data_IF_602012556019
#
_entry.id   IF_602012556019
#
_cell.length_a   1.000
_cell.length_b   1.000
_cell.length_c   1.000
_cell.angle_alpha   90.00
_cell.angle_beta   90.00
_cell.angle_gamma   90.00
#
_symmetry.space_group_name_H-M   'P 1'
#
loop_
_entity.id
_entity.type
_entity.pdbx_description
1 polymer ?
#
# COMPACT_ATOMS: atom_id res chain seq x y z
N UNK A 1 1.38 -12.29 -33.39
CA UNK A 1 3.07 -12.48 -33.25
C UNK A 1 3.55 -11.09 -32.88
N UNK A 2 3.42 -10.24 -31.86
CA UNK A 2 3.89 -9.30 -30.74
C UNK A 2 4.53 -9.27 -29.99
N UNK A 3 4.80 -10.59 -29.22
CA UNK A 3 4.83 -10.66 -27.56
C UNK A 3 6.64 -11.36 -27.14
N UNK A 4 7.07 -11.57 -28.14
CA UNK A 4 8.44 -11.79 -28.28
C UNK A 4 9.55 -11.17 -27.77
N UNK A 5 9.58 -9.57 -28.00
CA UNK A 5 10.81 -8.85 -28.03
C UNK A 5 10.90 -8.19 -27.17
N UNK A 6 10.11 -7.61 -25.89
CA UNK A 6 9.91 -6.60 -24.81
C UNK A 6 10.63 -7.30 -23.25
N UNK A 7 11.03 -9.06 -23.67
CA UNK A 7 10.97 -9.61 -22.51
C UNK A 7 12.93 -9.31 -22.07
N UNK A 8 13.22 -9.47 -23.30
CA UNK A 8 14.93 -9.73 -23.00
C UNK A 8 15.73 -8.12 -22.11
N UNK A 9 14.76 -6.91 -23.14
CA UNK A 9 15.62 -5.90 -23.04
C UNK A 9 15.51 -5.21 -21.51
N UNK A 10 14.49 -5.34 -20.69
CA UNK A 10 13.89 -5.73 -19.28
C UNK A 10 14.80 -5.70 -18.72
N UNK A 11 15.25 -7.77 -18.98
CA UNK A 11 15.63 -8.55 -18.09
C UNK A 11 17.52 -7.99 -17.81
N UNK A 12 17.77 -7.41 -18.85
CA UNK A 12 19.47 -7.07 -18.83
C UNK A 12 19.27 -5.26 -18.03
N UNK A 13 18.54 -4.93 -18.01
CA UNK A 13 18.76 -3.58 -17.18
C UNK A 13 18.15 -3.69 -15.75
N UNK A 14 17.39 -4.62 -15.56
CA UNK A 14 17.66 -5.95 -13.53
C UNK A 14 18.69 -5.87 -13.18
N UNK A 15 19.25 -6.67 -14.14
CA UNK A 15 20.78 -7.17 -13.58
C UNK A 15 21.76 -6.26 -13.74
N UNK A 16 21.80 -5.20 -14.37
CA UNK A 16 22.88 -4.48 -14.51
C UNK A 16 22.31 -3.26 -13.04
N UNK A 17 21.33 -3.11 -12.66
CA UNK A 17 20.59 -2.50 -11.44
C UNK A 17 20.63 -3.43 -10.20
N UNK A 18 20.69 -4.25 -10.71
CA UNK A 18 21.01 -5.15 -8.79
C UNK A 18 22.66 -5.03 -8.34
N UNK A 19 23.54 -5.01 -9.49
CA UNK A 19 24.72 -5.50 -9.61
C UNK A 19 25.48 -4.55 -9.27
N UNK A 20 24.82 -2.78 -9.30
CA UNK A 20 25.58 -1.93 -8.64
C UNK A 20 25.12 -1.51 -7.60
N UNK A 21 23.98 -2.03 -7.18
CA UNK A 21 23.48 -1.49 -5.29
C UNK A 21 24.25 -2.85 -4.33
N UNK A 22 24.57 -3.57 -5.15
CA UNK A 22 25.74 -4.80 -3.87
C UNK A 22 26.89 -4.15 -3.37
N UNK A 23 27.44 -3.02 -3.98
CA UNK A 23 28.42 -2.43 -3.31
C UNK A 23 29.18 -1.75 -2.52
N UNK A 24 27.57 -1.00 -2.34
CA UNK A 24 28.43 -0.01 -1.31
C UNK A 24 27.37 0.02 0.25
N UNK A 25 27.83 -0.19 1.59
CA UNK A 25 27.34 -0.21 2.01
C UNK A 25 27.16 1.16 2.67
N UNK A 26 26.38 1.40 3.59
CA UNK A 26 25.86 2.74 3.91
C UNK A 26 27.07 3.29 5.10
N UNK A 27 27.08 4.35 4.52
CA UNK A 27 27.90 5.33 5.31
C UNK A 27 27.30 5.60 6.83
N UNK A 28 25.37 6.19 7.11
CA UNK A 28 25.15 6.43 8.12
C UNK A 28 24.27 5.47 8.22
N UNK A 29 24.16 5.04 9.71
CA UNK A 29 23.25 4.21 10.36
C UNK A 29 21.70 4.95 10.33
N UNK A 30 20.67 4.60 9.51
CA UNK A 30 19.37 4.65 8.99
C UNK A 30 18.36 4.07 9.79
N UNK A 31 17.31 4.08 10.29
CA UNK A 31 16.24 3.31 10.93
C UNK A 31 15.47 3.04 9.35
N UNK A 32 14.99 1.51 9.23
CA UNK A 32 14.11 1.27 8.38
C UNK A 32 13.31 0.97 8.75
N UNK A 33 12.39 1.08 7.65
CA UNK A 33 10.46 1.36 7.47
C UNK A 33 10.43 -0.25 6.86
N UNK A 34 9.74 -0.75 7.01
CA UNK A 34 9.11 -2.46 7.24
C UNK A 34 7.75 -1.97 6.45
N UNK A 35 7.36 -1.65 5.61
CA UNK A 35 5.69 -1.51 5.02
C UNK A 35 5.39 -3.01 4.56
N UNK A 36 4.06 -3.34 5.17
CA UNK A 36 3.53 -4.66 3.98
C UNK A 36 2.93 -3.96 2.76
N UNK A 37 2.79 -4.22 1.81
CA UNK A 37 2.24 -3.93 1.13
C UNK A 37 1.41 -4.89 0.48
N UNK A 38 0.40 -5.32 0.51
CA UNK A 38 -0.64 -6.42 0.59
C UNK A 38 -0.65 -6.40 -1.17
N UNK A 39 0.71 -6.67 -2.01
CA UNK A 39 -0.43 -7.35 -3.35
C UNK A 39 0.50 -8.43 -3.40
N UNK A 40 -0.96 -9.38 -3.25
CA UNK A 40 -1.33 -10.55 -3.47
C UNK A 40 -0.73 -10.65 -4.86
N UNK A 41 0.31 -10.89 -5.68
CA UNK A 41 0.89 -11.81 -6.86
C UNK A 41 -0.15 -12.43 -6.93
N UNK A 42 -0.44 -12.20 -8.38
CA UNK A 42 -1.22 -12.89 -9.11
C UNK A 42 -1.09 -14.26 -9.43
N UNK A 43 -1.10 -15.86 -8.41
CA UNK A 43 -0.97 -16.95 -9.43
C UNK A 43 -0.25 -17.43 -10.20
N UNK A 44 0.54 -17.49 -10.07
CA UNK A 44 1.55 -18.17 -10.98
C UNK A 44 1.92 -19.10 -9.99
N UNK A 45 1.90 -20.55 -10.78
CA UNK A 45 1.99 -21.60 -9.87
C UNK A 45 3.40 -21.53 -9.51
N UNK A 46 3.87 -22.06 -8.11
CA UNK A 46 4.62 -21.26 -7.63
C UNK A 46 6.27 -22.44 -7.91
N UNK A 47 6.10 -23.10 -8.44
CA UNK A 47 7.04 -23.86 -9.34
C UNK A 47 7.56 -22.89 -10.89
N UNK A 48 6.58 -22.76 -11.04
CA UNK A 48 6.94 -21.48 -12.84
C UNK A 48 7.72 -19.91 -12.19
N UNK A 49 6.88 -19.21 -10.87
CA UNK A 49 8.03 -18.25 -10.70
C UNK A 49 9.34 -18.50 -10.00
N UNK A 50 9.30 -19.78 -9.16
CA UNK A 50 10.99 -20.19 -9.22
C UNK A 50 11.67 -20.29 -10.15
N UNK A 51 10.77 -20.76 -11.29
CA UNK A 51 11.50 -20.17 -12.66
C UNK A 51 11.95 -19.18 -13.36
N UNK A 52 11.53 -18.23 -13.30
CA UNK A 52 11.24 -17.37 -13.92
C UNK A 52 12.38 -15.94 -13.02
N UNK A 53 11.99 -16.00 -11.86
CA UNK A 53 13.55 -14.99 -11.28
C UNK A 53 12.97 -14.68 -10.04
N UNK A 54 14.12 -15.36 -9.10
CA UNK A 54 13.88 -14.51 -7.46
C UNK A 54 13.84 -13.33 -7.19
N UNK A 55 14.24 -12.27 -8.48
CA UNK A 55 14.13 -11.11 -8.06
C UNK A 55 12.44 -10.51 -8.31
N UNK A 56 12.04 -11.36 -9.24
CA UNK A 56 10.59 -10.91 -9.38
C UNK A 56 9.49 -10.59 -7.62
N UNK A 57 9.96 -12.12 -6.99
CA UNK A 57 9.24 -12.09 -5.95
C UNK A 57 9.66 -11.11 -4.44
N UNK A 58 10.59 -10.41 -4.70
CA UNK A 58 10.98 -9.22 -3.94
C UNK A 58 10.30 -8.11 -4.33
N UNK A 59 10.09 -7.96 -5.76
CA UNK A 59 9.33 -6.77 -5.74
C UNK A 59 7.84 -6.16 -5.39
N UNK A 60 7.16 -7.53 -5.70
CA UNK A 60 5.56 -7.45 -4.88
C UNK A 60 5.48 -7.28 -3.26
N UNK A 61 6.33 -7.44 -2.54
CA UNK A 61 6.24 -7.31 -1.33
C UNK A 61 6.76 -6.06 -0.45
N UNK A 62 6.87 -4.50 -1.39
CA UNK A 62 7.30 -3.88 -0.75
C UNK A 62 6.70 -2.42 -1.18
N UNK A 63 7.09 -1.38 -0.11
CA UNK A 63 6.44 0.58 -0.56
C UNK A 63 7.47 1.05 -1.24
N UNK A 64 6.90 1.69 -2.11
CA UNK A 64 7.84 2.28 -3.10
C UNK A 64 8.94 2.71 -2.73
N UNK A 65 9.94 2.16 -3.82
CA UNK A 65 11.16 2.26 -3.17
C UNK A 65 12.17 3.49 -2.86
N UNK A 66 12.27 4.16 -1.85
CA UNK A 66 13.96 4.43 -2.35
C UNK A 66 14.95 2.92 -1.96
N UNK A 67 16.43 3.70 -2.00
CA UNK A 67 17.25 3.19 -1.70
C UNK A 67 17.32 1.85 -0.72
N UNK A 68 16.29 2.04 -0.13
CA UNK A 68 16.34 1.25 1.03
C UNK A 68 15.13 -0.15 1.16
N UNK A 69 14.65 0.22 -0.21
CA UNK A 69 13.73 -1.01 -0.80
C UNK A 69 14.74 -2.24 -1.37
N UNK A 70 15.57 -1.47 -2.10
CA UNK A 70 16.31 -2.52 -2.71
C UNK A 70 17.25 -3.20 -1.97
N UNK A 71 17.40 -2.95 -1.02
CA UNK A 71 18.20 -3.14 0.25
C UNK A 71 17.81 -4.55 0.95
N UNK A 72 16.48 -4.32 1.29
CA UNK A 72 14.98 -4.91 1.64
C UNK A 72 15.00 -6.27 0.96
N UNK A 73 14.88 -5.85 -0.50
CA UNK A 73 14.92 -7.21 -1.31
C UNK A 73 16.07 -8.12 -1.23
N UNK A 74 17.49 -7.76 -0.72
CA UNK A 74 18.42 -8.68 -0.58
C UNK A 74 18.16 -9.39 0.56
N UNK A 75 17.66 -8.28 1.80
CA UNK A 75 17.24 -9.65 3.40
C UNK A 75 16.20 -10.15 3.02
N UNK A 76 15.15 -10.08 2.08
CA UNK A 76 14.13 -11.01 1.65
C UNK A 76 14.44 -11.82 0.80
N UNK A 77 15.19 -12.36 -0.24
CA UNK A 77 15.48 -13.34 -1.01
C UNK A 77 15.82 -14.69 -0.04
N UNK A 78 16.88 -14.13 1.00
CA UNK A 78 16.85 -15.35 2.09
C UNK A 78 15.62 -15.72 2.56
N UNK A 79 14.63 -15.15 2.63
CA UNK A 79 13.06 -15.80 3.26
C UNK A 79 12.87 -16.42 1.95
N UNK A 80 12.40 -17.99 2.55
CA UNK A 80 11.34 -18.44 1.85
C UNK A 80 10.49 -17.96 1.00
N UNK A 81 10.03 -18.47 0.16
CA UNK A 81 8.09 -18.15 -0.72
C UNK A 81 7.43 -18.44 0.61
N UNK A 82 6.46 -17.74 1.47
CA UNK A 82 5.63 -18.21 2.29
C UNK A 82 4.89 -18.55 1.47
N UNK A 83 3.94 -19.47 1.36
CA UNK A 83 3.04 -20.11 1.01
C UNK A 83 1.81 -18.86 1.40
N UNK A 84 0.75 -19.20 0.42
CA UNK A 84 0.47 -17.89 -0.09
C UNK A 84 -1.27 -18.38 0.88
N UNK A 85 -1.07 -17.64 1.84
CA UNK A 85 -2.17 -17.68 2.80
C UNK A 85 -2.38 -16.54 3.88
N UNK A 86 -2.37 -15.48 3.38
CA UNK A 86 -2.57 -13.89 4.18
C UNK A 86 -1.47 -13.26 4.93
N UNK A 87 -1.54 -13.00 6.03
CA UNK A 87 -0.46 -12.33 6.65
C UNK A 87 0.83 -13.59 6.65
N UNK A 88 2.19 -12.81 6.48
CA UNK A 88 3.64 -13.68 6.96
C UNK A 88 3.38 -13.90 8.52
N UNK A 89 4.03 -15.19 8.54
CA UNK A 89 4.66 -15.63 9.98
C UNK A 89 5.23 -14.66 11.05
N UNK A 90 5.02 -14.61 12.20
CA UNK A 90 5.53 -13.51 12.96
C UNK A 90 7.50 -13.83 13.13
N UNK A 91 8.01 -15.63 12.72
CA UNK A 91 9.59 -15.78 12.33
C UNK A 91 10.08 -14.72 11.41
N UNK A 92 9.26 -14.92 9.97
CA UNK A 92 9.28 -14.27 8.72
C UNK A 92 9.57 -12.44 8.58
N UNK A 93 9.00 -12.50 9.21
CA UNK A 93 8.48 -10.79 9.50
C UNK A 93 9.77 -10.27 10.71
N UNK A 94 10.41 -11.26 11.46
CA UNK A 94 11.67 -10.89 12.26
C UNK A 94 12.91 -11.58 11.72
N UNK A 95 12.21 -12.02 10.82
CA UNK A 95 14.01 -12.38 10.07
C UNK A 95 14.57 -11.23 8.84
N UNK A 96 13.24 -10.72 8.27
CA UNK A 96 13.10 -9.55 7.33
C UNK A 96 13.52 -8.38 8.03
N UNK A 97 13.10 -8.11 9.42
CA UNK A 97 13.71 -7.51 10.35
C UNK A 97 15.23 -6.99 10.57
N UNK A 98 15.63 -8.37 11.20
CA UNK A 98 17.21 -8.69 10.90
C UNK A 98 18.07 -8.20 9.99
N UNK A 99 17.87 -8.91 8.72
CA UNK A 99 18.08 -8.86 7.36
C UNK A 99 18.48 -7.46 7.31
N UNK A 100 17.26 -6.54 7.41
CA UNK A 100 17.56 -4.68 7.39
C UNK A 100 18.11 -4.20 8.45
N UNK A 101 17.74 -4.43 9.47
CA UNK A 101 18.30 -3.26 10.46
C UNK A 101 19.56 -3.17 10.66
N UNK A 102 20.15 -1.71 10.47
CA UNK A 102 21.66 -1.10 10.74
C UNK A 102 22.28 -0.98 11.63
N UNK A 103 21.67 -0.74 13.04
CA UNK A 103 21.21 -0.57 14.62
C UNK A 103 20.98 1.22 14.78
N UNK A 104 20.03 1.34 13.69
CA UNK A 104 19.24 2.81 13.97
C UNK A 104 18.04 2.21 14.17
N UNK A 105 17.39 1.14 14.29
CA UNK A 105 16.05 0.58 14.55
C UNK A 105 15.13 0.20 12.83
N UNK A 106 14.00 -0.43 13.28
CA UNK A 106 13.36 -1.04 12.40
C UNK A 106 11.20 -0.46 12.87
N UNK A 107 10.87 0.51 11.70
CA UNK A 107 9.86 0.98 11.72
C UNK A 107 8.89 -0.29 10.74
N UNK A 108 8.11 -1.24 11.75
CA UNK A 108 6.64 -1.61 10.45
C UNK A 108 5.58 -0.34 10.55
N UNK A 109 5.14 -0.31 9.65
CA UNK A 109 4.36 0.17 9.44
C UNK A 109 2.83 -0.76 8.82
N UNK A 110 2.14 -1.24 9.53
CA UNK A 110 1.30 -2.45 9.41
C UNK A 110 -0.34 -1.55 9.23
N UNK A 111 -1.21 -1.88 8.13
CA UNK A 111 -2.52 -1.97 7.92
C UNK A 111 -3.32 -3.06 9.08
N UNK A 112 -4.59 -2.09 9.75
CA UNK A 112 -5.48 -2.62 10.70
C UNK A 112 -6.31 -3.64 10.58
N UNK A 113 -5.36 -4.84 10.53
CA UNK A 113 -6.19 -6.12 10.12
C UNK A 113 -5.84 -7.04 11.73
N UNK A 114 -6.98 -7.64 12.63
CA UNK A 114 -6.35 -8.44 13.32
C UNK A 114 -4.79 -9.21 13.30
N UNK A 115 -4.58 -10.05 12.18
CA UNK A 115 -3.98 -10.80 11.74
C UNK A 115 -2.37 -10.54 11.75
N UNK A 116 -2.38 -9.16 11.13
CA UNK A 116 -1.44 -8.53 10.72
C UNK A 116 -0.95 -8.01 11.89
N UNK A 117 -1.42 -7.25 13.07
CA UNK A 117 -1.29 -6.40 14.17
C UNK A 117 -0.90 -7.89 14.97
N UNK A 118 -1.28 -9.00 15.28
CA UNK A 118 -1.03 -9.89 16.12
C UNK A 118 0.78 -10.60 15.42
N UNK A 119 0.46 -10.46 15.02
CA UNK A 119 2.33 -10.93 14.04
C UNK A 119 3.34 -10.03 14.01
N UNK A 120 2.70 -9.29 13.14
CA UNK A 120 4.32 -7.78 13.40
C UNK A 120 4.28 -7.59 14.99
N UNK A 121 3.52 -7.38 15.90
CA UNK A 121 3.45 -7.34 17.13
C UNK A 121 4.35 -8.46 18.04
N UNK A 122 4.00 -9.83 17.82
CA UNK A 122 4.61 -10.85 18.15
C UNK A 122 6.17 -10.75 17.61
N UNK A 123 6.65 -10.38 16.47
CA UNK A 123 7.65 -10.31 15.71
C UNK A 123 8.50 -9.06 16.22
N UNK A 124 7.85 -7.58 16.65
CA UNK A 124 8.49 -6.41 17.12
C UNK A 124 9.32 -6.80 18.99
N UNK A 125 8.10 -7.84 19.45
CA UNK A 125 8.76 -8.45 20.75
C UNK A 125 10.42 -9.15 20.78
N UNK A 126 9.88 -10.13 19.23
CA UNK A 126 10.86 -11.18 19.11
C UNK A 126 12.23 -10.06 18.50
N UNK A 127 12.37 -8.98 17.76
CA UNK A 127 13.04 -8.41 17.84
C UNK A 127 13.79 -7.38 19.11
N UNK A 128 13.30 -7.31 19.87
CA UNK A 128 13.21 -6.44 21.21
C UNK A 128 14.04 -7.63 22.06
N UNK A 129 13.56 -9.06 21.63
CA UNK A 129 14.75 -9.89 22.87
C UNK A 129 16.01 -10.15 21.94
N UNK A 130 16.73 -9.73 20.92
CA UNK A 130 17.83 -9.97 20.05
C UNK A 130 17.94 -7.97 20.01
N UNK A 131 18.03 -7.05 20.88
CA UNK A 131 18.04 -5.81 20.76
C UNK A 131 18.25 -5.07 19.91
N UNK A 132 17.07 -5.10 19.23
CA UNK A 132 16.93 -4.37 17.85
C UNK A 132 15.79 -3.58 18.14
N UNK A 133 15.99 -2.66 18.18
CA UNK A 133 14.59 -1.31 18.18
C UNK A 133 13.75 -1.03 17.39
N UNK A 134 12.22 -1.88 17.42
CA UNK A 134 11.44 -2.06 16.57
C UNK A 134 10.24 -0.95 17.53
N UNK A 135 9.65 -0.45 16.06
CA UNK A 135 8.49 0.08 16.43
C UNK A 135 7.20 -0.18 15.33
N UNK A 136 5.76 -0.39 16.02
CA UNK A 136 4.85 -0.31 14.76
C UNK A 136 4.30 0.68 14.87
N UNK A 137 3.19 1.19 13.98
CA UNK A 137 2.65 2.61 13.26
C UNK A 137 1.51 1.38 12.52
N UNK A 138 0.16 1.69 13.27
CA UNK A 138 -1.15 1.36 12.62
C UNK A 138 -1.66 2.11 11.38
N UNK A 139 -2.05 1.93 10.35
CA UNK A 139 -2.69 2.49 9.09
C UNK A 139 -4.04 2.03 9.26
N UNK A 140 -5.00 3.21 9.71
CA UNK A 140 -6.21 2.41 9.71
C UNK A 140 -7.22 4.45 8.86
N UNK A 141 -7.00 3.85 7.84
CA UNK A 141 -7.52 5.21 6.99
C UNK A 141 -8.52 5.04 6.59
N UNK A 142 -9.36 3.75 6.48
CA UNK A 142 -10.88 3.45 5.97
C UNK A 142 -11.91 3.88 6.95
N UNK A 143 -12.92 5.11 5.77
CA UNK A 143 -13.87 5.59 6.61
C UNK A 143 -15.33 4.71 6.55
N UNK A 144 -15.24 3.80 5.82
CA UNK A 144 -16.49 2.89 5.29
C UNK A 144 -16.62 2.58 6.78
N UNK A 145 -15.67 1.72 7.34
CA UNK A 145 -16.55 1.07 9.09
C UNK A 145 -15.52 1.34 9.74
N UNK A 146 -16.41 1.48 10.91
CA UNK A 146 -15.47 2.14 12.23
C UNK A 146 -14.94 1.26 13.16
N UNK A 147 -15.77 0.08 12.71
CA UNK A 147 -15.61 -1.19 13.95
C UNK A 147 -16.11 -2.48 12.90
N UNK A 148 -14.45 -3.49 12.03
CA UNK A 148 -15.35 -4.60 11.77
C UNK A 148 -14.62 -5.95 11.86
N UNK A 149 -15.65 -6.52 11.95
CA UNK A 149 -15.11 -8.26 12.06
C UNK A 149 -14.08 -8.83 12.27
N UNK A 150 -13.25 -8.06 11.61
CA UNK A 150 -11.66 -8.31 11.04
C UNK A 150 -10.77 -7.43 11.89
N UNK A 151 -11.04 -6.40 12.45
CA UNK A 151 -10.22 -5.17 12.68
C UNK A 151 -10.79 -4.89 14.26
N UNK A 152 -9.99 -4.51 15.23
CA UNK A 152 -10.48 -3.19 16.19
C UNK A 152 -9.98 -1.96 15.98
N UNK A 153 -11.62 -1.22 15.49
CA UNK A 153 -11.13 0.12 14.79
C UNK A 153 -11.54 -0.26 13.55
N UNK A 154 -11.03 0.99 12.37
CA UNK A 154 -11.35 0.96 11.06
C UNK A 154 -10.21 0.45 10.36
N UNK A 155 -10.40 0.23 9.07
CA UNK A 155 -9.43 -1.07 8.46
C UNK A 155 -8.06 -0.08 7.77
N UNK A 156 -6.59 -0.42 7.47
CA UNK A 156 -5.97 0.21 6.81
C UNK A 156 -6.31 0.26 5.40
N UNK A 157 -6.42 0.41 4.58
CA UNK A 157 -6.76 0.42 3.16
C UNK A 157 -5.35 1.42 2.27
N UNK A 158 -5.77 1.87 1.32
CA UNK A 158 -4.80 2.34 -0.03
C UNK A 158 -4.58 3.41 0.00
N UNK A 159 -4.83 4.47 1.16
CA UNK A 159 -4.38 5.10 1.76
C UNK A 159 -2.85 5.79 2.81
N UNK A 160 -3.15 4.15 3.51
CA UNK A 160 -2.13 3.73 3.70
C UNK A 160 -0.27 4.23 2.69
N UNK A 161 -0.39 3.66 1.47
CA UNK A 161 0.54 4.12 0.75
C UNK A 161 1.03 5.24 0.47
N UNK A 162 0.19 6.48 0.77
CA UNK A 162 0.64 7.92 0.72
C UNK A 162 1.72 7.69 2.20
N UNK A 163 1.66 7.13 3.27
CA UNK A 163 2.05 7.04 4.31
C UNK A 163 3.09 6.65 4.12
N UNK A 164 3.56 5.29 3.60
CA UNK A 164 4.82 4.88 2.95
C UNK A 164 5.61 5.52 2.34
N UNK A 165 5.43 6.44 1.39
CA UNK A 165 5.84 7.33 0.82
C UNK A 165 7.05 8.14 1.28
N UNK A 166 5.83 8.62 2.17
CA UNK A 166 6.33 10.08 2.67
C UNK A 166 7.42 9.54 4.11
N UNK A 167 7.04 8.39 4.73
CA UNK A 167 7.89 7.80 5.88
C UNK A 167 9.40 7.20 5.46
N UNK A 168 8.86 6.56 4.32
CA UNK A 168 10.28 6.01 3.99
C UNK A 168 11.01 6.82 3.34
N UNK A 169 10.89 8.19 2.22
CA UNK A 169 11.68 9.00 1.74
C UNK A 169 12.46 9.79 3.26
N UNK A 170 11.57 9.95 4.31
CA UNK A 170 11.80 10.68 5.62
C UNK A 170 13.25 10.05 6.31
N UNK A 171 13.15 8.63 6.20
CA UNK A 171 14.13 7.43 6.70
C UNK A 171 15.39 7.53 5.52
N UNK A 172 15.61 7.61 4.29
CA UNK A 172 16.56 7.84 3.50
C UNK A 172 17.24 9.26 4.00
N UNK A 173 16.50 10.27 4.06
CA UNK A 173 17.18 11.72 4.60
C UNK A 173 17.90 11.72 6.07
N UNK A 174 17.67 9.93 6.87
CA UNK A 174 18.06 9.90 8.05
C UNK A 174 17.50 10.45 9.25
N UNK A 175 16.07 10.71 9.21
CA UNK A 175 15.70 10.86 10.50
C UNK A 175 15.46 9.76 11.47
N UNK A 176 15.46 9.99 13.02
CA UNK A 176 15.66 8.55 13.97
C UNK A 176 14.36 7.89 14.10
N UNK A 177 14.21 7.08 14.45
CA UNK A 177 13.25 6.24 14.64
C UNK A 177 11.73 6.71 15.31
N UNK A 178 12.05 7.09 16.35
CA UNK A 178 10.63 8.58 16.89
C UNK A 178 10.40 9.23 15.57
N UNK A 179 11.10 10.26 15.11
CA UNK A 179 10.47 10.85 14.27
C UNK A 179 9.84 10.56 12.82
N UNK A 180 10.46 9.39 12.88
CA UNK A 180 9.42 8.24 11.92
C UNK A 180 8.39 7.84 12.22
N UNK A 181 7.82 7.57 13.24
CA UNK A 181 6.65 7.41 14.24
C UNK A 181 5.92 8.60 14.47
N UNK A 182 6.63 9.30 14.81
CA UNK A 182 5.47 10.90 14.85
C UNK A 182 5.11 11.15 13.45
N UNK A 183 6.06 11.26 12.41
CA UNK A 183 5.84 11.79 11.36
C UNK A 183 4.59 10.37 10.50
N UNK A 184 4.65 8.99 10.77
CA UNK A 184 3.65 8.43 10.23
C UNK A 184 1.81 8.39 11.07
N UNK A 185 2.73 8.92 12.45
CA UNK A 185 1.30 8.96 13.11
C UNK A 185 0.59 10.62 12.37
N UNK A 186 1.20 11.41 12.16
CA UNK A 186 0.57 12.22 11.33
C UNK A 186 0.16 12.28 10.14
N UNK A 187 0.61 11.21 9.55
CA UNK A 187 0.39 11.08 8.24
C UNK A 187 -1.50 10.23 8.76
N UNK A 188 -1.13 9.31 9.19
CA UNK A 188 -2.36 8.68 9.46
C UNK A 188 -3.73 9.52 9.95
N UNK A 189 -3.49 10.57 11.16
CA UNK A 189 -4.45 11.49 11.46
C UNK A 189 -4.98 12.05 10.17
N UNK A 190 -4.22 12.79 9.33
CA UNK A 190 -4.78 13.38 8.10
C UNK A 190 -5.23 12.71 6.64
N UNK A 191 -4.87 11.17 6.63
CA UNK A 191 -5.38 10.42 5.64
C UNK A 191 -6.90 9.96 5.58
N UNK A 192 -7.84 9.90 4.67
CA UNK A 192 -8.87 9.57 5.10
C UNK A 192 -9.11 8.73 3.14
N UNK A 193 -10.15 7.33 3.77
CA UNK A 193 -9.85 6.26 1.87
C UNK A 193 -11.91 5.83 1.92
N UNK A 194 -11.75 5.76 1.14
CA UNK A 194 -13.36 5.13 1.08
C UNK A 194 -13.37 4.32 -0.71
N UNK A 195 -13.52 2.88 -0.52
CA UNK A 195 -14.04 1.96 -1.77
C UNK A 195 -15.02 1.21 -2.15
N UNK A 196 -15.01 0.89 -3.39
CA UNK A 196 -16.33 0.13 -3.76
C UNK A 196 -15.68 -1.12 -4.60
N UNK A 197 -16.56 -1.71 -4.09
CA UNK A 197 -16.25 -3.13 -5.57
C UNK A 197 -17.88 -3.06 -6.24
N UNK A 198 -17.14 -3.86 -7.74
CA UNK A 198 -18.42 -3.95 -8.64
C UNK A 198 -18.58 -5.75 -8.94
N UNK A 199 -17.27 -6.18 -8.72
CA UNK A 199 -16.90 -7.37 -8.13
C UNK A 199 -16.39 -7.99 -7.06
N UNK A 200 -16.40 -9.48 -6.84
CA UNK A 200 -15.56 -9.83 -5.86
C UNK A 200 -14.57 -9.92 -6.34
N UNK A 201 -13.57 -10.10 -6.10
CA UNK A 201 -12.18 -10.56 -5.91
C UNK A 201 -12.41 -12.48 -5.59
N UNK A 202 -11.24 -13.45 -6.64
CA UNK A 202 -11.26 -14.89 -6.87
C UNK A 202 -10.04 -14.98 -6.17
N UNK A 203 -10.14 -15.60 -5.17
CA UNK A 203 -8.80 -16.08 -4.00
C UNK A 203 -8.36 -17.32 -4.61
N UNK A 204 -7.06 -17.45 -5.46
CA UNK A 204 -6.20 -18.70 -6.14
C UNK A 204 -6.39 -20.39 -5.64
N UNK A 205 -6.47 -20.12 -3.78
CA UNK A 205 -6.50 -21.15 -2.46
C UNK A 205 -8.10 -21.63 -2.83
N UNK A 206 -9.23 -20.28 -2.93
CA UNK A 206 -10.12 -20.84 -3.17
C UNK A 206 -10.89 -21.42 -4.18
N UNK A 207 -10.11 -20.63 -5.72
CA UNK A 207 -11.00 -20.58 -6.69
C UNK A 207 -12.08 -20.23 -7.02
N UNK A 208 -12.72 -19.70 -6.07
CA UNK A 208 -14.29 -18.92 -6.60
C UNK A 208 -14.31 -17.79 -5.94
N UNK A 209 -15.26 -16.83 -5.87
CA UNK A 209 -14.95 -15.54 -5.91
C UNK A 209 -15.43 -15.43 -3.98
N UNK A 210 -14.73 -14.19 -3.49
CA UNK A 210 -14.78 -14.57 -1.83
C UNK A 210 -16.56 -13.95 -1.40
N UNK A 211 -16.97 -13.66 -2.34
CA UNK A 211 -18.50 -13.27 -1.76
C UNK A 211 -19.53 -13.12 -3.32
N UNK A 212 -20.64 -13.41 -2.95
CA UNK A 212 -21.53 -13.50 -4.70
C UNK A 212 -21.75 -11.59 -4.70
N UNK A 213 -22.38 -11.14 -5.74
CA UNK A 213 -23.09 -10.33 -6.09
C UNK A 213 -23.14 -10.56 -7.41
N UNK A 214 -24.60 -9.53 -7.74
CA UNK A 214 -25.62 -9.53 -8.83
C UNK A 214 -24.94 -8.48 -9.59
N UNK A 215 -25.08 -9.08 -10.89
CA UNK A 215 -24.57 -7.76 -12.18
C UNK A 215 -25.07 -6.35 -12.38
N UNK A 216 -26.10 -6.49 -11.50
CA UNK A 216 -26.77 -4.78 -11.34
C UNK A 216 -26.44 -4.28 -9.82
N UNK A 217 -25.85 -4.90 -9.39
CA UNK A 217 -24.94 -4.59 -7.77
C UNK A 217 -23.58 -4.20 -7.57
N UNK A 218 -23.65 -3.16 -6.36
CA UNK A 218 -22.59 -3.09 -6.06
C UNK A 218 -22.32 -3.13 -4.29
N UNK A 219 -20.89 -3.39 -4.38
CA UNK A 219 -20.57 -3.19 -2.50
C UNK A 219 -20.01 -1.75 -2.39
N UNK A 220 -20.06 -0.91 -1.28
CA UNK A 220 -20.01 0.19 -0.87
C UNK A 220 -18.95 -0.05 0.16
N UNK A 221 -17.93 0.42 0.14
CA UNK A 221 -16.67 0.23 1.52
C UNK A 221 -16.42 -1.29 1.64
N UNK A 222 -16.07 -1.68 0.50
CA UNK A 222 -15.39 -3.14 0.22
C UNK A 222 -13.72 -3.02 0.67
N UNK A 223 -13.49 -3.95 1.58
CA UNK A 223 -11.85 -4.35 2.07
C UNK A 223 -11.12 -4.67 0.55
N UNK A 224 -9.64 -4.76 1.08
CA UNK A 224 -8.83 -5.26 0.37
C UNK A 224 -8.46 -6.35 0.27
N UNK A 225 -9.71 -7.17 1.02
CA UNK A 225 -9.14 -8.68 0.96
C UNK A 225 -10.40 -9.42 0.03
N UNK A 226 -11.45 -8.76 0.00
CA UNK A 226 -12.22 -8.65 -0.57
C UNK A 226 -13.59 -8.95 0.71
N UNK A 227 -13.20 -8.19 1.52
CA UNK A 227 -14.27 -8.28 3.18
C UNK A 227 -15.50 -7.59 2.32
N UNK A 228 -16.88 -7.84 3.18
CA UNK A 228 -17.75 -6.70 2.60
C UNK A 228 -17.61 -6.05 3.22
N UNK A 229 -18.52 -4.80 2.12
CA UNK A 229 -18.41 -3.58 2.85
C UNK A 229 -19.88 -2.90 4.06
N UNK A 230 -19.64 -2.19 3.53
CA UNK A 230 -20.72 -1.10 4.84
C UNK A 230 -22.30 -1.60 4.17
N UNK A 231 -22.58 -1.67 3.07
CA UNK A 231 -23.32 -1.48 2.04
C UNK A 231 -23.22 -2.33 0.76
N UNK A 232 -24.75 -2.90 0.42
CA UNK A 232 -25.20 -3.56 -1.12
C UNK A 232 -25.87 -3.03 -1.17
N UNK A 233 -25.75 -2.36 -3.03
CA UNK A 233 -26.70 -1.11 -3.25
C UNK A 233 -26.53 -1.69 -4.80
N UNK A 234 -28.00 -1.26 -5.30
CA UNK A 234 -27.78 -1.23 -6.54
C UNK A 234 -26.60 -0.31 -7.62
N UNK A 235 -26.43 -0.31 -8.58
CA UNK A 235 -25.29 -0.05 -9.52
C UNK A 235 -25.99 1.65 -9.69
N UNK A 236 -24.64 2.32 -9.43
CA UNK A 236 -25.39 3.43 -9.52
C UNK A 236 -24.02 4.59 -10.47
N UNK A 237 -24.60 5.66 -11.11
CA UNK A 237 -23.57 6.24 -11.83
C UNK A 237 -22.21 6.33 -11.38
N UNK A 238 -21.27 6.78 -12.31
CA UNK A 238 -19.81 6.48 -11.69
C UNK A 238 -19.83 7.58 -10.85
N UNK A 239 -20.06 9.73 -10.90
CA UNK A 239 -20.43 10.51 -10.38
C UNK A 239 -21.03 10.37 -9.34
N UNK A 240 -22.21 9.50 -9.25
CA UNK A 240 -22.90 9.54 -7.65
C UNK A 240 -21.74 8.48 -6.86
N UNK A 241 -21.46 7.58 -7.30
CA UNK A 241 -20.79 6.41 -6.51
C UNK A 241 -19.05 7.39 -5.91
N UNK A 242 -18.55 7.65 -6.74
CA UNK A 242 -17.37 8.47 -6.90
C UNK A 242 -17.64 9.61 -5.93
N UNK A 243 -18.58 10.49 -5.95
CA UNK A 243 -19.03 11.50 -4.76
C UNK A 243 -19.56 11.20 -3.63
N UNK A 244 -20.60 9.95 -3.54
CA UNK A 244 -20.77 9.32 -2.29
C UNK A 244 -19.45 9.06 -1.64
N UNK A 245 -18.18 8.29 -2.01
CA UNK A 245 -16.86 8.27 -1.21
C UNK A 245 -16.19 9.51 -0.86
N UNK A 246 -15.82 10.38 -1.79
CA UNK A 246 -15.08 11.71 -1.55
C UNK A 246 -15.96 12.36 -0.83
N UNK A 247 -17.32 12.46 -0.46
CA UNK A 247 -17.75 13.04 0.65
C UNK A 247 -17.59 12.77 1.97
N UNK A 248 -17.66 11.07 1.88
CA UNK A 248 -17.00 10.23 2.98
C UNK A 248 -16.20 10.88 3.79
N UNK A 249 -15.08 10.60 2.66
CA UNK A 249 -13.92 11.09 3.60
C UNK A 249 -13.91 12.52 3.71
N UNK A 250 -14.50 13.35 3.11
CA UNK A 250 -14.62 14.92 3.12
C UNK A 250 -15.17 15.09 4.82
N UNK A 251 -15.74 14.56 5.01
CA UNK A 251 -16.42 14.31 6.52
C UNK A 251 -16.45 13.93 7.33
N UNK A 252 -15.13 12.78 7.25
CA UNK A 252 -14.31 12.51 8.38
C UNK A 252 -13.51 12.96 8.90
N UNK A 253 -12.76 13.56 8.38
CA UNK A 253 -11.79 14.57 8.35
C UNK A 253 -12.01 16.05 7.94
N UNK A 254 -12.16 17.14 8.97
CA UNK A 254 -12.68 18.45 8.61
C UNK A 254 -12.02 19.30 7.95
N UNK A 255 -11.93 18.71 6.41
CA UNK A 255 -11.24 19.94 5.69
C UNK A 255 -11.77 20.86 5.28
N UNK A 256 -10.81 21.75 4.89
CA UNK A 256 -11.10 23.63 4.83
C UNK A 256 -10.81 23.85 3.69
N UNK A 257 -11.47 25.36 3.23
CA UNK A 257 -10.96 25.79 1.66
C UNK A 257 -9.60 26.21 2.04
N UNK A 258 -8.60 26.12 1.10
CA UNK A 258 -7.37 26.57 1.16
C UNK A 258 -6.41 25.31 1.90
N UNK A 259 -6.93 24.34 2.25
CA UNK A 259 -6.29 22.80 2.64
C UNK A 259 -5.46 22.42 1.35
N UNK A 260 -3.91 21.69 1.12
CA UNK A 260 -3.39 21.29 0.15
C UNK A 260 -3.56 19.83 0.43
N UNK A 261 -4.12 18.68 -0.61
CA UNK A 261 -4.07 16.99 -0.28
C UNK A 261 -3.15 16.81 -1.59
N UNK A 262 -3.07 15.81 -0.93
CA UNK A 262 -2.73 14.55 -2.20
C UNK A 262 -3.97 13.38 -2.19
N UNK A 263 -4.54 13.80 -3.74
CA UNK A 263 -5.71 12.70 -4.01
C UNK A 263 -5.78 11.45 -4.62
N UNK A 264 -5.87 10.65 -4.05
CA UNK A 264 -5.81 8.76 -5.03
C UNK A 264 -6.59 8.56 -5.40
N UNK A 265 -6.63 7.98 -6.66
CA UNK A 265 -7.85 7.29 -7.37
C UNK A 265 -7.33 5.38 -7.56
N UNK A 266 -7.41 4.76 -6.46
CA UNK A 266 -6.73 3.54 -6.61
C UNK A 266 -7.64 2.40 -7.03
N UNK A 267 -7.09 1.54 -8.11
CA UNK A 267 -8.01 0.43 -9.26
C UNK A 267 -7.47 -0.61 -7.85
N UNK A 268 -8.59 -1.64 -8.07
CA UNK A 268 -8.37 -2.84 -7.46
C UNK A 268 -8.14 -4.17 -8.18
N UNK A 269 -7.68 -3.67 -9.01
CA UNK A 269 -7.29 -4.91 -10.13
C UNK A 269 -8.15 -5.31 -11.02
N UNK A 270 -9.28 -4.88 -11.52
CA UNK A 270 -10.33 -5.19 -12.31
C UNK A 270 -10.68 -3.85 -12.97
N UNK A 271 -10.28 -2.65 -12.75
CA UNK A 271 -10.87 -1.39 -13.12
C UNK A 271 -9.56 -0.53 -14.10
N UNK A 272 -10.18 -0.77 -15.19
CA UNK A 272 -9.63 -0.02 -16.58
C UNK A 272 -9.05 1.65 -15.96
N UNK A 273 -7.57 1.65 -16.46
CA UNK A 273 -6.77 2.98 -15.82
C UNK A 273 -8.37 4.13 -16.64
N UNK A 274 -8.28 4.08 -17.54
CA UNK A 274 -9.63 5.49 -18.06
C UNK A 274 -10.83 5.25 -17.26
N UNK A 275 -11.07 4.74 -16.78
CA UNK A 275 -12.29 4.45 -16.01
C UNK A 275 -11.94 4.68 -14.26
N UNK A 276 -10.69 4.93 -13.96
CA UNK A 276 -9.95 5.50 -13.10
C UNK A 276 -9.69 7.03 -12.91
N UNK A 277 -9.86 7.55 -14.25
CA UNK A 277 -9.49 8.55 -15.07
C UNK A 277 -10.86 9.74 -14.47
N UNK A 278 -11.86 8.62 -15.11
CA UNK A 278 -13.39 9.20 -14.78
C UNK A 278 -14.08 9.45 -13.50
N UNK A 279 -13.00 8.39 -12.44
CA UNK A 279 -13.32 8.52 -11.04
C UNK A 279 -12.35 9.67 -10.37
N UNK A 280 -11.44 9.74 -11.16
CA UNK A 280 -10.89 10.89 -10.48
C UNK A 280 -11.25 12.41 -10.90
N UNK A 281 -11.83 12.50 -12.27
CA UNK A 281 -12.30 14.01 -12.52
C UNK A 281 -13.59 14.17 -11.71
N UNK A 282 -14.32 13.51 -10.92
CA UNK A 282 -15.19 13.92 -9.84
C UNK A 282 -14.39 14.11 -8.54
N UNK A 283 -14.04 13.14 -8.78
CA UNK A 283 -12.79 13.34 -7.23
C UNK A 283 -12.43 15.36 -7.33
N UNK A 284 -11.85 15.73 -8.51
CA UNK A 284 -10.89 16.39 -8.73
C UNK A 284 -12.29 17.93 -8.51
N UNK A 285 -13.42 17.50 -9.23
CA UNK A 285 -14.60 18.87 -9.12
C UNK A 285 -14.73 19.41 -7.94
N UNK A 286 -15.03 18.00 -6.75
CA UNK A 286 -15.59 18.13 -5.66
C UNK A 286 -14.29 18.88 -4.86
N UNK A 287 -13.38 18.80 -4.94
CA UNK A 287 -12.34 19.16 -3.76
C UNK A 287 -12.19 20.84 -4.85
N UNK A 288 -12.31 21.01 -6.02
CA UNK A 288 -12.15 22.08 -6.20
C UNK A 288 -13.23 22.93 -5.71
N UNK A 289 -14.35 22.55 -5.67
CA UNK A 289 -15.55 23.08 -5.42
C UNK A 289 -15.94 23.63 -3.86
N UNK A 290 -15.18 22.70 -3.35
CA UNK A 290 -14.53 22.92 -1.67
C UNK A 290 -13.27 23.57 -1.12
N UNK A 291 -13.31 24.56 -2.64
CA UNK A 291 -11.54 25.22 -2.12
C UNK A 291 -10.64 24.61 -1.24
N UNK A 292 -10.66 23.33 -1.85
CA UNK A 292 -9.48 22.25 -1.85
C UNK A 292 -8.56 21.95 -2.58
N UNK A 293 -7.39 22.77 -2.41
CA UNK A 293 -5.74 22.37 -3.54
C UNK A 293 -5.47 20.45 -3.74
N UNK A 294 -5.98 20.34 -4.86
CA UNK A 294 -5.13 19.28 -5.06
C UNK A 294 -3.54 19.62 -5.47
N UNK A 295 -2.42 19.33 -4.43
CA UNK A 295 -1.32 19.33 -4.51
C UNK A 295 -0.73 18.28 -5.57
N UNK A 296 -1.15 17.36 -5.28
CA UNK A 296 -0.44 15.99 -6.13
C UNK A 296 -1.45 14.86 -6.22
N UNK A 297 -2.15 14.44 -7.73
CA UNK A 297 -2.66 13.73 -7.68
C UNK A 297 -2.27 12.30 -8.20
N UNK A 298 -2.32 11.11 -7.65
CA UNK A 298 -2.66 9.41 -8.49
C UNK A 298 -3.55 8.19 -8.99
N UNK A 299 -3.43 8.38 -9.98
CA UNK A 299 -4.37 7.47 -10.44
C UNK A 299 -3.94 6.01 -11.35
N UNK A 300 -4.05 5.18 -10.44
CA UNK A 300 -3.53 3.72 -10.98
C UNK A 300 -3.59 2.66 -9.88
N UNK A 301 -3.04 1.62 -10.53
CA UNK A 301 -3.18 0.20 -9.21
C UNK A 301 -2.35 0.32 -8.43
N UNK A 302 -2.27 1.07 -6.79
CA UNK A 302 -1.48 1.09 -5.81
C UNK A 302 -1.41 0.22 -4.44
N UNK A 303 -2.68 -0.68 -4.55
CA UNK A 303 -3.28 -1.34 -3.49
C UNK A 303 -4.33 -2.21 -4.05
N UNK A 304 -4.03 -3.24 -4.26
CA UNK A 304 -5.04 -4.06 -5.22
C UNK A 304 -5.84 -5.15 -4.62
N UNK A 305 -6.91 -5.66 -5.22
CA UNK A 305 -7.37 -6.97 -4.32
C UNK A 305 -7.89 -7.90 -5.92
N UNK A 306 -6.57 -8.27 -5.83
CA UNK A 306 -6.15 -9.31 -6.98
C UNK A 306 -7.42 -9.02 -8.44
N UNK A 307 -8.45 -9.29 -8.55
CA UNK A 307 -9.20 -9.06 -10.02
C UNK A 307 -10.35 -8.26 -9.69
N UNK A 308 -10.51 -7.31 -8.44
CA UNK A 308 -12.17 -7.05 -8.23
C UNK A 308 -11.82 -6.26 -9.28
N UNK A 309 -13.21 -5.92 -9.54
CA UNK A 309 -13.50 -4.15 -10.45
C UNK A 309 -14.26 -3.67 -9.47
N UNK A 310 -13.77 -2.27 -9.36
CA UNK A 310 -13.84 -1.05 -8.48
C UNK A 310 -12.36 -0.33 -7.88
N UNK A 311 -12.89 0.67 -7.31
CA UNK A 311 -12.17 1.54 -6.96
C UNK A 311 -11.85 2.21 -5.40
N UNK A 312 -11.33 2.95 -4.92
CA UNK A 312 -11.26 3.25 -3.97
C UNK A 312 -10.58 5.24 -3.84
N UNK A 313 -11.10 5.77 -3.44
CA UNK A 313 -10.71 7.55 -3.35
C UNK A 313 -9.90 7.61 -2.01
N UNK A 314 -8.40 8.10 -1.98
CA UNK A 314 -7.86 8.48 -0.56
C UNK A 314 -7.46 10.01 -0.66
N UNK A 315 -7.32 10.60 0.33
CA UNK A 315 -7.52 12.22 0.30
C UNK A 315 -6.29 12.55 1.82
N UNK A 316 -5.68 12.60 1.58
CA UNK A 316 -4.53 13.25 2.52
C UNK A 316 -3.96 14.86 2.12
N UNK A 317 -4.76 15.28 3.92
CA UNK A 317 -4.30 16.50 3.98
C UNK A 317 -2.71 16.92 4.57
N UNK A 318 -2.12 17.83 3.38
CA UNK A 318 -0.65 17.70 3.65
C UNK A 318 0.00 19.02 4.14
N UNK A 319 0.83 18.45 5.13
CA UNK A 319 1.74 20.13 5.85
C UNK A 319 3.24 19.85 4.97
N UNK A 320 4.03 21.17 5.23
CA UNK A 320 5.21 20.90 4.34
C UNK A 320 5.84 19.98 4.34
N UNK A 321 6.03 19.46 5.64
CA UNK A 321 7.27 18.18 5.72
C UNK A 321 6.56 17.29 4.67
N UNK A 322 5.12 16.76 5.03
CA UNK A 322 4.81 15.98 4.23
C UNK A 322 4.79 16.36 2.58
N UNK A 323 5.09 17.57 2.03
CA UNK A 323 4.85 17.48 0.74
C UNK A 323 6.51 17.36 0.45
N UNK A 324 7.39 17.96 1.01
CA UNK A 324 8.53 17.73 0.76
C UNK A 324 9.12 16.22 0.54
N UNK A 325 8.48 15.21 1.32
CA UNK A 325 8.39 13.97 1.65
C UNK A 325 7.92 13.22 0.46
N UNK A 326 6.92 13.53 0.02
CA UNK A 326 5.65 13.20 -1.28
C UNK A 326 6.68 13.54 -2.50
N UNK A 327 7.16 14.26 -2.71
CA UNK A 327 8.19 14.90 -3.72
C UNK A 327 9.55 14.16 -3.66
N UNK A 328 9.55 13.75 -2.81
CA UNK A 328 11.37 12.78 -3.04
C UNK A 328 11.03 12.11 -3.86
N UNK A 329 12.38 11.97 -4.98
CA UNK A 329 12.48 10.80 -6.08
C UNK A 329 12.47 9.23 -5.59
N UNK A 330 12.07 8.68 -6.20
CA UNK A 330 12.16 7.40 -6.12
C UNK A 330 12.27 5.95 -7.46
N UNK A 331 12.87 5.66 -7.06
CA UNK A 331 13.45 4.35 -8.02
C UNK A 331 13.16 3.43 -7.74
N UNK A 332 12.74 2.92 -8.33
CA UNK A 332 11.74 1.50 -8.54
C UNK A 332 11.34 0.84 -9.65
N UNK A 333 11.24 -0.46 -9.84
CA UNK A 333 11.10 -1.47 -11.09
C UNK A 333 9.82 -0.92 -11.79
N UNK A 334 8.84 -0.55 -11.09
CA UNK A 334 7.39 0.13 -11.82
C UNK A 334 7.52 1.61 -11.57
N UNK A 335 7.38 2.14 -12.06
CA UNK A 335 6.83 4.21 -11.72
C UNK A 335 5.49 4.24 -11.63
N UNK A 336 5.43 3.91 -9.79
CA UNK A 336 4.04 4.22 -9.11
C UNK A 336 3.72 5.28 -8.97
N UNK A 337 5.03 6.13 -8.52
CA UNK A 337 4.99 7.75 -7.96
C UNK A 337 5.24 8.51 -9.12
#
# INVERSE_FOLDING_TARGET
MLYGHWGNVGLQRLKMAGNAVLREKPRHKVPLVLCRVVQRAADVPSGKIAQLHPELHAAHAHAPDSRVGLRRQAGMERLRPLPFSGAPTADAIYEAAKAVDTGAGVLFMVKNYTGDRGRFGMACEMCKMDDINAKIVIADDDVAVKDSTFTAGRRGVAGAILGYKIVCAAAEEGKSLDELVELADRVNANVRSMGFGLTSCTTPAKGAPTFEIGDDEMEIGVGLHGEPGRQRTKLMPADEIVGLMTQNCLDDLPFQAGDEVAAMVNGLGGTPLMEQYIAYNKVAQMLKDAGIKVYKSYVNEYCTSIDMAGCSVSLLRLDDEMKKYLDYPVEIPYAIF
#
